data_IF_341354032937
#
_entry.id   IF_341354032937
#
_cell.length_a   1.000
_cell.length_b   1.000
_cell.length_c   1.000
_cell.angle_alpha   90.00
_cell.angle_beta   90.00
_cell.angle_gamma   90.00
#
_symmetry.space_group_name_H-M   'P 1'
#
loop_
_entity.id
_entity.type
_entity.pdbx_description
1 polymer ?
#
# COMPACT_ATOMS: atom_id res chain seq x y z
N UNK A 1 10.11 1.29 -12.20
CA UNK A 1 8.52 1.83 -11.78
C UNK A 1 8.58 2.58 -10.58
N UNK A 2 7.58 3.48 -10.45
CA UNK A 2 7.13 4.10 -8.88
C UNK A 2 7.31 2.69 -8.08
N UNK A 3 5.78 1.92 -8.67
CA UNK A 3 5.68 0.78 -8.24
C UNK A 3 6.58 0.02 -7.15
N UNK A 4 7.97 -0.61 -7.90
CA UNK A 4 9.02 -1.22 -7.66
C UNK A 4 9.68 -0.43 -6.88
N UNK A 5 9.54 0.74 -6.94
CA UNK A 5 10.73 1.29 -5.95
C UNK A 5 9.61 2.03 -4.77
N UNK A 6 8.41 1.67 -4.68
CA UNK A 6 8.12 2.03 -3.37
C UNK A 6 7.68 0.88 -2.60
N UNK A 7 8.37 -0.45 -3.75
CA UNK A 7 8.01 -2.08 -2.77
C UNK A 7 9.32 -1.99 -2.00
N UNK A 8 10.49 -1.58 -3.11
CA UNK A 8 11.70 -1.86 -2.59
C UNK A 8 12.10 -0.49 -1.14
N UNK A 9 11.32 0.52 -1.18
CA UNK A 9 11.63 1.25 0.02
C UNK A 9 10.95 0.07 1.08
N UNK A 10 9.60 0.01 1.28
CA UNK A 10 8.90 -0.39 1.94
C UNK A 10 9.60 -1.32 2.75
N UNK A 11 9.82 -2.56 2.00
CA UNK A 11 10.89 -3.62 2.51
C UNK A 11 12.16 -3.73 3.35
N UNK A 12 12.97 -2.41 2.47
CA UNK A 12 14.17 -1.90 3.01
C UNK A 12 13.74 -1.47 4.34
N UNK A 13 12.58 -0.42 4.62
CA UNK A 13 12.57 0.44 5.85
C UNK A 13 11.86 -0.80 6.95
N UNK A 14 10.91 -1.31 6.42
CA UNK A 14 10.86 -2.68 7.59
C UNK A 14 11.97 -3.40 8.01
N UNK A 15 12.70 -3.93 7.25
CA UNK A 15 14.22 -4.64 7.57
C UNK A 15 14.66 -4.02 8.72
N UNK A 16 14.90 -2.93 8.22
CA UNK A 16 15.94 -1.89 8.87
C UNK A 16 15.35 -1.81 10.31
N UNK A 17 14.21 -1.21 10.37
CA UNK A 17 13.13 -1.62 11.69
C UNK A 17 13.21 -2.34 12.63
N UNK A 18 13.31 -3.92 12.08
CA UNK A 18 13.68 -4.93 12.82
C UNK A 18 14.88 -5.48 13.39
N UNK A 19 15.95 -4.98 12.56
CA UNK A 19 17.45 -5.57 12.61
C UNK A 19 18.32 -4.79 13.49
N UNK A 20 17.68 -3.08 13.63
CA UNK A 20 18.35 -2.36 14.27
C UNK A 20 18.15 -2.28 15.64
N UNK A 21 19.16 -1.89 16.61
CA UNK A 21 19.12 -2.52 18.08
C UNK A 21 19.10 -1.08 18.52
N UNK A 22 19.91 -0.21 18.32
CA UNK A 22 20.17 1.60 18.61
C UNK A 22 18.75 1.77 19.11
N UNK A 23 18.20 2.15 20.23
CA UNK A 23 16.87 2.84 20.20
C UNK A 23 16.38 3.87 19.71
N UNK A 24 17.16 5.29 19.24
CA UNK A 24 17.26 6.43 18.66
C UNK A 24 16.80 6.00 17.57
N UNK A 25 17.45 5.22 16.62
CA UNK A 25 17.58 5.16 15.37
C UNK A 25 16.37 4.02 15.15
N UNK A 26 15.68 2.99 15.93
CA UNK A 26 14.70 2.32 15.81
C UNK A 26 13.27 3.32 15.99
N UNK A 27 13.46 4.21 16.71
CA UNK A 27 12.19 4.76 16.71
C UNK A 27 11.92 5.99 15.17
N UNK A 28 13.37 6.30 14.72
CA UNK A 28 12.95 7.24 13.57
C UNK A 28 12.78 6.29 12.16
N UNK A 29 13.51 4.66 11.97
CA UNK A 29 13.05 3.78 11.28
C UNK A 29 11.64 3.38 11.39
N UNK A 30 10.73 3.29 12.93
CA UNK A 30 9.62 2.77 13.14
C UNK A 30 8.64 3.85 12.34
N UNK A 31 9.01 5.13 12.26
CA UNK A 31 8.02 6.49 11.77
C UNK A 31 8.22 5.84 10.02
N UNK A 32 9.45 5.59 9.83
CA UNK A 32 9.72 5.00 8.39
C UNK A 32 9.06 4.57 7.50
N UNK A 33 8.96 3.33 8.63
CA UNK A 33 8.53 1.64 7.74
C UNK A 33 6.80 2.51 7.43
N UNK A 34 6.55 2.94 9.27
CA UNK A 34 5.02 3.15 8.66
C UNK A 34 4.22 3.86 7.50
N UNK A 35 5.38 4.97 7.57
CA UNK A 35 4.89 6.07 6.35
C UNK A 35 4.95 5.42 4.65
N UNK A 36 6.36 4.45 4.84
CA UNK A 36 6.22 3.48 3.29
C UNK A 36 4.87 3.08 2.86
N UNK A 37 3.85 2.62 3.45
CA UNK A 37 2.77 1.92 3.56
C UNK A 37 1.84 3.01 3.08
N UNK A 38 1.89 4.14 3.15
CA UNK A 38 1.24 5.26 2.29
C UNK A 38 2.04 5.31 1.07
N UNK A 39 3.00 5.63 0.89
CA UNK A 39 3.96 5.49 -0.53
C UNK A 39 3.71 4.35 -1.27
N UNK A 40 3.41 3.00 -0.32
CA UNK A 40 3.35 1.84 -0.93
C UNK A 40 2.28 1.60 -1.77
N UNK A 41 0.84 2.41 -0.92
CA UNK A 41 -0.79 2.51 -1.44
C UNK A 41 -0.34 3.63 -2.45
N UNK A 42 0.22 4.72 -2.96
CA UNK A 42 -0.09 5.59 -3.81
C UNK A 42 0.83 4.89 -4.48
N UNK A 43 2.02 4.55 -4.96
CA UNK A 43 2.55 3.73 -5.76
C UNK A 43 1.73 2.65 -6.41
N UNK A 44 1.15 1.69 -6.24
CA UNK A 44 0.75 1.10 -6.49
C UNK A 44 -0.75 1.59 -7.64
N UNK A 45 -1.48 2.66 -6.62
CA UNK A 45 -2.46 3.52 -7.76
C UNK A 45 -1.62 4.24 -9.37
N UNK A 46 -0.45 4.97 -8.63
CA UNK A 46 -0.06 5.08 -10.19
C UNK A 46 0.19 4.61 -11.53
N UNK A 47 0.93 3.72 -11.41
CA UNK A 47 0.25 2.64 -12.83
C UNK A 47 -0.86 2.95 -13.36
N UNK A 48 -1.79 2.78 -12.87
CA UNK A 48 -3.02 2.51 -12.93
C UNK A 48 -3.80 3.64 -13.62
N UNK A 49 -3.69 4.67 -12.49
CA UNK A 49 -4.02 6.17 -13.13
C UNK A 49 -3.69 6.53 -14.16
N UNK A 50 -1.91 6.49 -14.59
CA UNK A 50 -1.89 7.60 -15.60
C UNK A 50 -1.59 6.85 -16.92
N UNK A 51 -1.07 5.57 -16.49
CA UNK A 51 -1.09 5.03 -18.04
C UNK A 51 -2.37 4.01 -18.37
N UNK A 52 -3.03 3.48 -17.45
CA UNK A 52 -4.25 2.66 -17.97
C UNK A 52 -5.34 3.52 -18.12
N UNK A 53 -5.47 4.44 -16.90
CA UNK A 53 -6.91 4.77 -16.98
C UNK A 53 -6.91 6.30 -18.31
N UNK A 54 -5.46 7.04 -18.06
CA UNK A 54 -5.11 8.62 -18.61
C UNK A 54 -6.08 9.40 -19.07
N UNK A 55 -7.29 9.56 -17.79
CA UNK A 55 -8.34 9.99 -17.94
C UNK A 55 -8.84 11.08 -16.96
N UNK A 56 -9.65 11.60 -16.86
CA UNK A 56 -10.05 12.84 -15.61
C UNK A 56 -10.61 12.04 -14.38
N UNK A 57 -11.16 10.69 -14.57
CA UNK A 57 -11.29 10.30 -13.52
C UNK A 57 -9.82 9.46 -13.15
N UNK A 58 -8.98 8.61 -13.90
CA UNK A 58 -7.43 8.60 -13.33
C UNK A 58 -6.93 9.92 -12.58
N UNK A 59 -6.71 11.22 -13.56
CA UNK A 59 -5.95 12.12 -12.72
C UNK A 59 -6.75 12.50 -11.25
N UNK A 60 -8.26 12.76 -11.41
CA UNK A 60 -8.73 12.87 -9.72
C UNK A 60 -8.39 11.93 -9.00
N UNK A 61 -8.49 10.63 -8.75
CA UNK A 61 -8.19 9.21 -8.41
C UNK A 61 -6.59 9.54 -7.35
N UNK A 62 -5.78 9.41 -8.62
CA UNK A 62 -4.55 10.45 -8.46
C UNK A 62 -4.05 10.88 -7.71
N UNK A 63 -4.56 12.13 -7.42
CA UNK A 63 -4.48 14.07 -7.11
C UNK A 63 -5.08 13.14 -5.13
N UNK A 64 -6.45 12.53 -5.13
CA UNK A 64 -6.70 11.76 -4.28
C UNK A 64 -6.27 10.98 -3.35
N UNK A 65 -4.97 10.09 -3.76
CA UNK A 65 -4.07 8.72 -3.39
C UNK A 65 -2.85 9.75 -2.94
N UNK A 66 -2.52 10.20 -3.52
CA UNK A 66 -1.30 11.16 -3.21
C UNK A 66 -1.38 12.03 -2.17
N UNK A 67 -2.53 13.00 -2.21
CA UNK A 67 -2.77 13.47 -0.91
C UNK A 67 -3.12 13.14 0.18
N UNK A 68 -3.71 11.99 0.39
CA UNK A 68 -4.38 11.42 1.20
C UNK A 68 -3.08 10.62 1.92
N UNK A 69 -2.00 10.65 0.65
CA UNK A 69 -0.74 9.81 1.22
C UNK A 69 -0.14 10.75 1.91
N UNK A 70 0.14 12.02 1.20
CA UNK A 70 1.07 12.80 2.14
C UNK A 70 0.45 13.28 3.28
N UNK A 71 -1.06 13.70 3.96
CA UNK A 71 -1.54 14.18 4.81
C UNK A 71 -1.15 12.89 5.69
N UNK A 72 -1.45 11.70 5.32
CA UNK A 72 -1.29 10.34 6.34
C UNK A 72 0.35 10.25 6.37
N UNK A 73 1.47 10.58 5.91
CA UNK A 73 2.54 10.65 5.90
C UNK A 73 3.17 11.62 6.94
N UNK A 74 2.44 12.56 7.08
CA UNK A 74 2.57 14.07 8.07
C UNK A 74 2.08 13.73 9.27
N UNK A 75 1.08 13.23 9.53
CA UNK A 75 0.40 13.00 10.74
C UNK A 75 0.78 12.12 11.08
N UNK A 76 1.45 10.93 10.71
CA UNK A 76 1.84 9.54 11.46
C UNK A 76 3.77 10.17 11.80
N UNK A 77 4.35 11.35 10.76
CA UNK A 77 5.46 11.73 11.65
C UNK A 77 5.28 12.41 13.28
N UNK A 78 4.34 12.76 13.29
CA UNK A 78 4.34 13.96 14.05
C UNK A 78 3.78 13.38 15.25
N UNK A 79 3.16 12.10 15.27
CA UNK A 79 2.84 10.71 16.60
C UNK A 79 2.37 9.84 16.48
N UNK A 80 3.34 9.45 15.97
CA UNK A 80 2.98 7.80 15.38
C UNK A 80 1.96 6.80 16.29
N UNK A 81 2.14 6.88 17.37
CA UNK A 81 1.57 6.44 18.26
C UNK A 81 0.19 6.74 18.67
N UNK A 82 -0.42 7.91 18.80
CA UNK A 82 -1.83 8.81 18.72
C UNK A 82 -2.67 8.15 17.16
N UNK A 83 -1.81 8.81 15.93
CA UNK A 83 -2.43 8.40 15.09
C UNK A 83 -2.50 6.94 14.55
N UNK A 84 -2.02 5.84 15.15
CA UNK A 84 -1.50 4.90 14.34
C UNK A 84 -2.85 3.77 13.88
N UNK A 85 -4.12 4.34 14.67
CA UNK A 85 -5.45 3.66 14.54
C UNK A 85 -5.94 4.73 13.10
N UNK A 86 -5.66 5.76 13.23
CA UNK A 86 -6.45 6.74 11.94
C UNK A 86 -5.45 5.96 10.98
N UNK A 87 -4.16 6.19 10.84
CA UNK A 87 -3.30 5.54 9.65
C UNK A 87 -3.73 3.84 9.45
N UNK A 88 -4.20 3.20 9.94
CA UNK A 88 -4.73 2.17 9.74
C UNK A 88 -5.69 1.85 8.99
N UNK A 89 -7.09 2.88 9.21
CA UNK A 89 -8.26 3.07 8.91
C UNK A 89 -8.23 3.75 7.35
N UNK A 90 -7.00 4.66 7.71
CA UNK A 90 -6.53 5.32 6.37
C UNK A 90 -5.93 4.34 5.28
N UNK A 91 -5.02 3.72 5.33
CA UNK A 91 -4.65 2.67 4.09
C UNK A 91 -5.34 1.63 4.12
N UNK A 92 -6.77 1.19 4.87
CA UNK A 92 -8.08 0.75 4.52
C UNK A 92 -8.94 1.20 3.19
N UNK A 93 -9.25 2.56 3.36
CA UNK A 93 -9.84 3.45 2.81
C UNK A 93 -8.91 3.74 1.76
N UNK A 94 -7.99 3.74 1.98
CA UNK A 94 -7.35 4.34 0.52
C UNK A 94 -6.47 3.24 -0.37
N UNK A 95 -6.30 1.60 0.36
CA UNK A 95 -6.49 0.87 -0.53
C UNK A 95 -7.92 0.50 -1.43
N UNK A 96 -8.81 0.61 -0.84
CA UNK A 96 -10.54 0.32 -1.70
C UNK A 96 -10.54 1.32 -2.29
N UNK A 97 -9.89 2.72 -2.27
CA UNK A 97 -10.89 3.67 -3.52
C UNK A 97 -10.59 3.64 -5.05
N UNK A 98 -10.26 2.13 -5.18
CA UNK A 98 -9.93 1.51 -6.35
C UNK A 98 -11.31 1.27 -6.87
N UNK A 99 -12.86 1.13 -6.00
CA UNK A 99 -13.66 0.74 -6.00
C UNK A 99 -14.79 1.86 -7.13
N UNK A 100 -14.07 2.66 -6.84
CA UNK A 100 -14.49 4.51 -7.35
C UNK A 100 -14.03 4.26 -9.11
N UNK A 101 -12.98 3.82 -9.28
CA UNK A 101 -12.72 3.33 -10.83
C UNK A 101 -12.35 2.15 -11.14
N UNK A 102 -13.58 0.79 -10.82
CA UNK A 102 -13.80 -0.14 -11.12
C UNK A 102 -14.28 -0.63 -12.51
N UNK A 103 -15.29 0.44 -13.09
CA UNK A 103 -15.70 0.14 -13.90
C UNK A 103 -14.48 0.58 -15.30
N UNK A 104 -14.10 1.35 -15.44
CA UNK A 104 -13.18 1.92 -16.59
C UNK A 104 -12.09 1.05 -16.43
N UNK A 105 -11.73 0.56 -15.08
CA UNK A 105 -10.13 -0.17 -15.13
C UNK A 105 -10.97 -1.70 -15.79
N UNK A 106 -11.84 -2.24 -15.69
CA UNK A 106 -12.59 -3.56 -16.31
C UNK A 106 -12.55 -3.38 -18.02
N UNK A 107 -12.58 -1.66 -18.61
CA UNK A 107 -12.70 -1.89 -19.49
C UNK A 107 -11.43 -1.36 -20.27
N UNK A 108 -10.49 -1.49 -19.68
CA UNK A 108 -9.25 -1.29 -20.22
C UNK A 108 -8.03 -1.96 -19.52
N UNK A 109 -8.08 -3.05 -18.82
CA UNK A 109 -7.04 -3.61 -18.33
C UNK A 109 -7.60 -5.45 -18.25
N UNK A 110 -7.06 -6.48 -18.25
CA UNK A 110 -7.09 -7.74 -17.95
C UNK A 110 -8.26 -8.23 -17.46
N UNK A 111 -9.25 -9.04 -17.72
CA UNK A 111 -9.90 -9.58 -15.74
C UNK A 111 -8.36 -10.72 -15.31
N UNK A 112 -7.81 -10.72 -15.17
CA UNK A 112 -6.83 -11.38 -14.86
C UNK A 112 -6.28 -10.40 -13.99
N UNK A 113 -5.59 -9.43 -14.49
CA UNK A 113 -5.04 -8.08 -13.96
C UNK A 113 -5.97 -7.76 -12.96
N UNK A 114 -7.39 -7.44 -13.15
CA UNK A 114 -8.28 -7.09 -12.66
C UNK A 114 -8.62 -8.19 -11.12
N UNK A 115 -8.57 -9.20 -11.12
CA UNK A 115 -8.63 -10.68 -10.22
C UNK A 115 -7.34 -10.05 -9.45
N UNK A 116 -6.17 -9.99 -9.95
CA UNK A 116 -5.24 -9.93 -8.98
C UNK A 116 -5.21 -8.86 -8.28
N UNK A 117 -5.55 -7.38 -8.85
CA UNK A 117 -5.35 -6.43 -7.95
C UNK A 117 -6.43 -6.67 -6.35
N UNK A 118 -7.72 -6.78 -6.97
CA UNK A 118 -8.50 -7.20 -6.11
C UNK A 118 -8.40 -8.34 -5.18
N UNK A 119 -7.53 -9.42 -5.22
CA UNK A 119 -7.19 -10.29 -4.25
C UNK A 119 -5.84 -9.84 -3.76
N UNK A 120 -5.06 -8.72 -4.30
CA UNK A 120 -4.01 -8.42 -3.80
C UNK A 120 -4.82 -7.50 -2.29
N UNK A 121 -5.50 -6.78 -2.80
CA UNK A 121 -5.95 -5.96 -1.73
C UNK A 121 -7.08 -6.76 -0.52
N UNK A 122 -7.52 -7.63 -1.28
CA UNK A 122 -8.30 -8.83 0.21
C UNK A 122 -6.94 -9.40 0.99
N UNK A 123 -5.63 -9.53 0.58
CA UNK A 123 -4.82 -10.13 1.25
C UNK A 123 -4.19 -8.93 2.19
N UNK A 124 -4.19 -7.89 2.05
CA UNK A 124 -4.21 -6.23 2.96
C UNK A 124 -4.82 -6.47 3.62
N UNK A 125 -6.13 -6.44 3.03
CA UNK A 125 -7.00 -6.15 4.24
C UNK A 125 -7.17 -7.19 5.49
N UNK A 126 -7.11 -8.95 4.59
CA UNK A 126 -6.70 -10.01 5.79
C UNK A 126 -5.79 -9.63 6.57
N UNK A 127 -4.72 -9.63 6.42
CA UNK A 127 -3.69 -9.16 6.95
C UNK A 127 -3.45 -7.86 7.91
N UNK A 128 -4.31 -6.78 7.83
CA UNK A 128 -4.76 -5.99 8.77
C UNK A 128 -5.33 -6.49 10.32
N UNK A 129 -6.06 -7.74 10.21
CA UNK A 129 -6.40 -8.14 11.11
C UNK A 129 -5.58 -9.14 12.00
N UNK A 130 -4.04 -9.67 11.41
CA UNK A 130 -3.40 -9.88 12.34
C UNK A 130 -2.45 -9.05 12.82
N UNK A 131 -2.36 -7.71 11.78
CA UNK A 131 -1.68 -6.77 12.62
C UNK A 131 -2.24 -5.87 13.73
N UNK A 132 -3.47 -6.11 13.67
CA UNK A 132 -4.22 -5.12 15.20
C UNK A 132 -4.12 -6.09 16.39
N UNK A 133 -4.19 -7.80 16.18
CA UNK A 133 -3.47 -8.79 16.75
C UNK A 133 -2.09 -9.32 17.32
N UNK A 134 -1.28 -7.91 17.02
CA UNK A 134 0.21 -7.73 17.20
C UNK A 134 0.78 -8.35 18.37
N UNK A 135 -0.05 -8.16 19.30
CA UNK A 135 0.54 -8.69 20.61
C UNK A 135 0.49 -9.96 21.01
N UNK A 136 -0.54 -10.84 20.36
CA UNK A 136 -0.51 -12.04 20.40
C UNK A 136 1.37 -12.75 19.38
N UNK A 137 1.71 -13.91 20.26
CA UNK A 137 2.72 -14.45 19.41
C UNK A 137 2.45 -14.95 18.17
N UNK A 138 3.44 -14.86 17.28
CA UNK A 138 3.97 -14.94 15.70
C UNK A 138 2.43 -13.99 14.94
N UNK A 139 1.69 -13.46 15.43
CA UNK A 139 0.68 -12.71 14.63
C UNK A 139 1.19 -11.15 13.66
N UNK A 140 2.64 -10.76 14.52
CA UNK A 140 2.92 -9.95 13.20
C UNK A 140 3.74 -10.44 11.91
N UNK A 141 4.40 -11.65 12.30
CA UNK A 141 5.16 -12.55 11.14
C UNK A 141 3.80 -12.72 10.31
N UNK A 142 2.91 -13.52 11.02
CA UNK A 142 1.58 -13.67 9.95
C UNK A 142 1.57 -12.84 9.06
N UNK A 143 1.26 -11.52 9.45
CA UNK A 143 0.88 -10.00 9.01
C UNK A 143 1.83 -9.72 7.72
N UNK A 144 3.11 -9.82 8.06
CA UNK A 144 4.51 -9.90 6.85
C UNK A 144 3.67 -10.94 5.94
N UNK A 145 3.16 -11.98 5.87
CA UNK A 145 3.26 -13.12 4.97
C UNK A 145 2.36 -13.03 3.80
N UNK A 146 0.57 -11.86 4.69
CA UNK A 146 -0.29 -11.33 3.66
C UNK A 146 -0.26 -10.24 2.86
N UNK A 147 1.43 -9.29 3.38
CA UNK A 147 1.70 -8.12 2.49
C UNK A 147 2.42 -8.72 1.70
N UNK A 148 3.38 -9.89 1.79
CA UNK A 148 4.40 -10.27 0.89
C UNK A 148 3.04 -10.63 -0.30
N UNK A 149 2.22 -11.32 0.26
CA UNK A 149 1.06 -11.81 -0.60
C UNK A 149 0.30 -11.01 -1.33
N UNK A 150 -0.02 -10.21 -0.70
CA UNK A 150 -0.58 -8.86 -1.55
C UNK A 150 0.32 -8.46 -2.33
N UNK A 151 1.63 -7.99 -2.02
CA UNK A 151 2.86 -7.32 -2.95
C UNK A 151 2.71 -7.84 -4.29
N UNK A 152 3.14 -9.30 -3.87
CA UNK A 152 3.29 -10.43 -5.22
C UNK A 152 1.91 -10.32 -6.00
N UNK A 153 0.67 -10.17 -5.91
CA UNK A 153 -0.86 -10.07 -6.49
C UNK A 153 -0.41 -8.74 -7.64
N UNK A 154 -0.26 -7.87 -6.54
CA UNK A 154 -0.26 -6.73 -7.15
C UNK A 154 0.86 -5.86 -8.13
N UNK A 155 2.38 -6.87 -8.29
CA UNK A 155 2.96 -7.13 -8.93
C UNK A 155 2.83 -7.49 -10.23
N UNK A 156 2.51 -8.78 -10.01
CA UNK A 156 1.68 -9.03 -11.63
C UNK A 156 0.16 -8.73 -12.22
N UNK A 157 -0.48 -7.66 -11.01
CA UNK A 157 -1.46 -6.97 -11.15
C UNK A 157 -1.05 -6.16 -12.67
N UNK A 158 -0.20 -5.04 -11.93
CA UNK A 158 0.27 -4.05 -12.65
C UNK A 158 1.37 -4.22 -13.95
N UNK A 159 1.88 -5.40 -13.69
CA UNK A 159 3.03 -6.23 -15.09
C UNK A 159 1.45 -5.95 -16.16
N UNK A 160 0.61 -7.31 -16.13
CA UNK A 160 -0.07 -7.55 -16.86
C UNK A 160 -0.84 -6.19 -17.38
N UNK A 161 -1.11 -5.10 -16.57
CA UNK A 161 -1.80 -4.27 -16.96
C UNK A 161 -1.21 -3.33 -17.54
N UNK A 162 0.15 -3.36 -17.64
CA UNK A 162 1.35 -1.95 -18.55
C UNK A 162 1.48 -2.87 -19.65
N UNK A 163 1.76 -4.58 -19.82
CA UNK A 163 2.17 -4.93 -20.94
C UNK A 163 0.59 -5.12 -21.99
N UNK A 164 -0.41 -4.87 -21.38
CA UNK A 164 -2.04 -5.23 -22.42
C UNK A 164 -2.46 -3.30 -22.47
N UNK A 165 -1.53 -2.62 -22.61
CA UNK A 165 -1.88 -0.85 -23.15
C UNK A 165 -0.66 -0.73 -23.19
#
# INVERSE_FOLDING_TARGET
SIYGACLILLYTMSTLYHAISNEKAKKVFRILDHNTIFLMIAGTYTPYTISCLNNKTGWILFGCIWGSAIIGIVLSSINIKKFSKVSTLCYLIMGWAVIFAIKPLYETISTLSLILLLAGGLFYSIGIIFYVKRELKYMHSVWHLFVIGGSIMHYFSIFLALVEV
#
